data_IF_607141556380
#
_entry.id   IF_607141556380
#
_cell.length_a   1.000
_cell.length_b   1.000
_cell.length_c   1.000
_cell.angle_alpha   90.00
_cell.angle_beta   90.00
_cell.angle_gamma   90.00
#
_symmetry.space_group_name_H-M   'P 1'
#
loop_
_entity.id
_entity.type
_entity.pdbx_description
1 polymer ?
#
# COMPACT_ATOMS: atom_id res chain seq x y z
N UNK A 1 15.50 -16.38 22.53
CA UNK A 1 15.47 -15.23 21.38
C UNK A 1 14.40 -14.95 20.48
N UNK A 2 14.22 -15.51 19.67
CA UNK A 2 12.76 -15.56 19.23
C UNK A 2 11.69 -14.66 19.44
N UNK A 3 11.06 -15.00 20.92
CA UNK A 3 9.68 -14.90 21.40
C UNK A 3 9.90 -13.39 21.61
N UNK A 4 11.02 -12.26 22.05
CA UNK A 4 11.25 -11.02 22.03
C UNK A 4 11.42 -10.16 20.77
N UNK A 5 12.08 -10.56 19.90
CA UNK A 5 11.84 -10.27 18.42
C UNK A 5 10.02 -10.12 18.30
N UNK A 6 9.40 -11.25 18.11
CA UNK A 6 8.05 -10.95 17.69
C UNK A 6 7.28 -10.47 18.42
N UNK A 7 7.37 -9.92 19.74
CA UNK A 7 6.71 -9.25 20.72
C UNK A 7 6.94 -7.86 20.72
N UNK A 8 8.44 -7.32 20.25
CA UNK A 8 9.14 -6.17 19.30
C UNK A 8 8.01 -5.65 17.96
N UNK A 9 8.12 -6.65 17.30
CA UNK A 9 7.64 -6.69 15.96
C UNK A 9 6.11 -6.21 15.76
N UNK A 10 5.34 -6.90 17.14
CA UNK A 10 3.85 -6.74 17.41
C UNK A 10 4.14 -5.48 18.07
N UNK A 11 4.59 -5.12 18.31
CA UNK A 11 4.53 -3.71 18.95
C UNK A 11 5.08 -2.31 18.22
N UNK A 12 6.33 -2.73 17.04
CA UNK A 12 5.89 -2.03 16.25
C UNK A 12 4.79 -1.46 15.43
N UNK A 13 3.92 -2.74 14.90
CA UNK A 13 3.38 -3.12 14.15
C UNK A 13 1.62 -1.92 15.02
N UNK A 14 1.36 -2.21 16.21
CA UNK A 14 0.86 -1.66 17.22
C UNK A 14 0.93 0.14 17.25
N UNK A 15 1.85 0.26 17.25
CA UNK A 15 2.43 1.35 17.39
C UNK A 15 2.48 2.71 16.58
N UNK A 16 2.69 1.75 15.10
CA UNK A 16 2.25 2.36 13.62
C UNK A 16 0.30 2.84 13.74
N UNK A 17 0.18 1.83 14.53
CA UNK A 17 -1.77 1.66 14.39
C UNK A 17 -2.08 2.90 14.94
N UNK A 18 -1.82 3.04 16.04
CA UNK A 18 -2.10 3.93 16.63
C UNK A 18 -1.93 5.57 16.70
N UNK A 19 -0.36 5.51 15.63
CA UNK A 19 0.15 6.74 15.35
C UNK A 19 -0.72 7.06 13.79
N UNK A 20 -0.74 6.29 12.82
CA UNK A 20 -1.94 6.26 12.08
C UNK A 20 -3.48 6.74 12.10
N UNK A 21 -3.74 5.88 13.74
CA UNK A 21 -5.20 6.72 13.94
C UNK A 21 -4.81 8.19 14.63
N UNK A 22 -4.01 8.36 15.21
CA UNK A 22 -3.68 9.95 15.43
C UNK A 22 -3.50 10.94 14.57
N UNK A 23 -3.17 10.89 13.24
CA UNK A 23 -2.99 11.16 12.07
C UNK A 23 -4.35 11.54 11.63
N UNK A 24 -5.16 10.49 11.38
CA UNK A 24 -6.51 10.42 11.03
C UNK A 24 -7.07 11.36 11.92
N UNK A 25 -7.78 11.43 12.96
CA UNK A 25 -8.41 12.01 13.91
C UNK A 25 -7.88 13.52 13.80
N UNK A 26 -6.24 14.01 13.74
CA UNK A 26 -5.88 15.40 13.99
C UNK A 26 -6.33 16.13 13.39
N UNK A 27 -6.54 16.48 12.08
CA UNK A 27 -7.28 17.17 11.48
C UNK A 27 -9.03 17.61 12.03
N UNK A 28 -9.44 16.47 12.62
CA UNK A 28 -11.23 16.61 12.85
C UNK A 28 -10.73 17.41 14.18
N UNK A 29 -10.06 17.88 14.87
CA UNK A 29 -9.85 18.14 16.30
C UNK A 29 -10.31 20.14 15.93
N UNK A 30 -10.85 20.44 17.05
CA UNK A 30 -11.43 21.67 16.81
C UNK A 30 -10.04 23.11 17.31
N UNK A 31 -8.82 22.51 17.48
CA UNK A 31 -7.57 23.36 17.61
C UNK A 31 -6.93 23.41 16.08
N UNK A 32 -7.50 22.47 15.29
CA UNK A 32 -6.70 22.39 13.83
C UNK A 32 -5.69 21.45 13.79
N UNK A 33 -4.82 21.31 12.78
CA UNK A 33 -3.60 20.29 12.37
C UNK A 33 -2.19 20.34 12.87
N UNK A 34 -1.52 20.01 13.40
CA UNK A 34 -0.32 20.77 13.78
C UNK A 34 0.61 20.94 12.52
N UNK A 35 1.11 21.93 11.99
CA UNK A 35 1.52 22.31 10.85
C UNK A 35 2.46 21.33 10.38
N UNK A 36 3.37 20.78 11.31
CA UNK A 36 5.05 20.29 11.02
C UNK A 36 4.61 18.96 11.16
N UNK A 37 3.64 18.24 11.31
CA UNK A 37 2.91 16.65 11.99
C UNK A 37 3.10 15.91 10.45
N UNK A 38 2.37 16.78 9.51
CA UNK A 38 2.34 15.67 8.44
C UNK A 38 3.73 15.30 6.94
N UNK A 39 4.31 16.56 7.49
CA UNK A 39 5.63 16.58 6.94
C UNK A 39 6.31 16.07 7.96
N UNK A 40 6.29 15.39 9.17
CA UNK A 40 6.87 14.70 9.82
C UNK A 40 6.63 13.19 9.75
N UNK A 41 5.38 13.29 9.42
CA UNK A 41 4.54 11.41 9.20
C UNK A 41 5.32 11.30 8.14
N UNK A 42 5.16 12.34 6.82
CA UNK A 42 5.32 11.56 5.62
C UNK A 42 7.05 11.38 5.53
N UNK A 43 8.12 12.13 6.42
CA UNK A 43 9.08 11.46 6.39
C UNK A 43 9.67 10.38 7.16
N UNK A 44 9.05 9.65 7.81
CA UNK A 44 9.19 8.86 8.73
C UNK A 44 8.52 7.46 8.08
N UNK A 45 7.20 7.83 7.12
CA UNK A 45 7.19 6.79 6.45
C UNK A 45 7.94 6.36 5.17
N UNK A 46 8.21 7.37 4.54
CA UNK A 46 9.54 7.75 3.33
C UNK A 46 10.53 6.85 3.88
N UNK A 47 11.40 7.06 5.16
CA UNK A 47 12.55 6.30 5.93
C UNK A 47 12.07 5.21 5.63
N UNK A 48 10.83 4.52 6.55
CA UNK A 48 10.48 3.43 6.70
C UNK A 48 10.31 2.30 5.75
N UNK A 49 10.19 3.09 4.59
CA UNK A 49 9.74 2.18 2.95
C UNK A 49 11.52 2.26 2.30
N UNK A 50 12.26 3.65 2.87
CA UNK A 50 13.44 3.11 1.65
C UNK A 50 14.46 2.95 2.79
N UNK A 51 15.08 2.84 3.78
CA UNK A 51 15.94 2.52 4.78
C UNK A 51 15.98 1.36 4.97
N UNK A 52 16.72 0.17 4.25
CA UNK A 52 16.38 -0.83 5.02
C UNK A 52 17.34 -1.76 6.33
N UNK A 53 16.30 -1.47 7.47
CA UNK A 53 16.92 -2.36 8.74
C UNK A 53 18.17 -4.03 7.95
N UNK A 54 19.16 -4.10 9.01
CA UNK A 54 19.95 -4.88 8.51
C UNK A 54 18.95 -6.72 8.84
N UNK A 55 18.07 -6.41 9.63
CA UNK A 55 17.27 -7.87 9.93
C UNK A 55 15.99 -7.60 8.68
N UNK A 56 15.69 -8.95 7.90
CA UNK A 56 14.95 -8.96 7.21
C UNK A 56 13.84 -8.85 7.03
N UNK A 57 13.53 -9.61 8.35
CA UNK A 57 11.99 -9.65 9.43
C UNK A 57 11.84 -8.30 9.53
N UNK A 58 12.37 -7.22 10.46
CA UNK A 58 12.39 -6.28 11.00
C UNK A 58 12.16 -5.42 9.95
N UNK A 59 12.95 -5.55 8.75
CA UNK A 59 12.36 -4.63 7.31
C UNK A 59 11.49 -4.87 6.84
N UNK A 60 10.56 -5.69 7.11
CA UNK A 60 9.42 -6.30 6.29
C UNK A 60 7.98 -5.33 7.26
N UNK A 61 8.12 -5.77 8.76
CA UNK A 61 7.00 -5.06 9.69
C UNK A 61 7.50 -3.70 9.54
N UNK A 62 8.61 -2.72 9.23
CA UNK A 62 9.10 -1.24 9.12
C UNK A 62 8.07 -0.53 7.62
N UNK A 63 8.52 -1.54 6.85
CA UNK A 63 7.65 -1.54 5.28
C UNK A 63 6.18 -1.37 5.76
N UNK A 64 5.63 -2.60 6.01
CA UNK A 64 4.26 -2.55 6.27
C UNK A 64 3.59 -1.59 7.07
N UNK A 65 4.55 -1.07 8.55
CA UNK A 65 4.07 0.43 9.15
C UNK A 65 3.61 2.06 8.33
N UNK A 66 5.32 1.47 7.09
CA UNK A 66 5.12 2.93 6.64
C UNK A 66 3.84 3.26 5.62
N UNK A 67 4.43 2.25 4.77
CA UNK A 67 2.46 2.05 3.76
C UNK A 67 1.74 2.49 4.58
N UNK A 68 1.24 1.89 6.13
CA UNK A 68 0.29 2.09 7.19
C UNK A 68 0.01 3.69 7.62
N UNK A 69 1.06 4.35 7.72
CA UNK A 69 1.40 5.46 8.04
C UNK A 69 1.26 6.44 7.06
N UNK A 70 1.59 6.21 5.73
CA UNK A 70 1.10 6.61 4.43
C UNK A 70 -0.10 6.77 4.12
N UNK A 71 -0.72 6.12 4.24
CA UNK A 71 -2.29 5.58 3.84
C UNK A 71 -2.77 6.54 4.66
N UNK A 72 -2.77 6.75 5.87
CA UNK A 72 -3.37 6.97 6.68
C UNK A 72 -3.45 8.60 6.95
N UNK A 73 -1.87 9.00 6.15
CA UNK A 73 -1.75 10.56 6.02
C UNK A 73 -2.66 10.83 4.80
N UNK A 74 -2.30 9.83 3.93
CA UNK A 74 -3.17 10.44 2.50
C UNK A 74 -4.23 10.65 2.96
N UNK A 75 -4.79 9.73 3.27
CA UNK A 75 -6.83 9.68 3.76
C UNK A 75 -7.18 10.85 4.79
N UNK A 76 -6.46 11.59 5.10
CA UNK A 76 -6.70 12.77 6.16
C UNK A 76 -6.32 13.80 6.59
N UNK A 77 -4.91 14.17 5.33
CA UNK A 77 -4.43 15.52 5.05
C UNK A 77 -5.32 16.31 3.89
N UNK A 78 -5.04 17.74 3.62
CA UNK A 78 -5.42 18.66 2.58
C UNK A 78 -4.53 18.47 1.42
N UNK A 79 -5.25 18.67 0.62
CA UNK A 79 -4.69 18.32 -0.85
C UNK A 79 -3.17 19.32 -1.21
N UNK A 80 -3.44 20.51 -0.56
CA UNK A 80 -2.34 21.96 -0.67
C UNK A 80 -1.37 21.58 0.35
N UNK A 81 -1.34 20.39 1.33
CA UNK A 81 -0.28 20.51 1.87
C UNK A 81 0.76 19.36 1.31
N UNK A 82 0.29 18.46 0.50
CA UNK A 82 1.44 17.50 -0.31
C UNK A 82 1.26 17.76 -1.52
N UNK A 83 0.54 18.32 -2.46
CA UNK A 83 0.79 18.58 -3.87
C UNK A 83 1.75 19.19 -4.08
N UNK A 84 3.11 19.59 -3.52
CA UNK A 84 4.43 19.61 -4.48
C UNK A 84 5.48 18.35 -4.23
N UNK A 85 4.91 17.00 -3.14
CA UNK A 85 5.51 15.94 -3.27
C UNK A 85 5.16 14.97 -3.92
N UNK A 86 4.09 15.21 -4.40
CA UNK A 86 2.82 14.10 -5.18
C UNK A 86 3.44 13.09 -6.04
N UNK A 87 4.94 13.71 -7.09
CA UNK A 87 5.42 12.51 -7.50
C UNK A 87 6.60 11.65 -6.82
N UNK A 88 7.20 12.38 -5.91
CA UNK A 88 7.80 11.74 -4.85
C UNK A 88 7.10 10.54 -4.29
N UNK A 89 5.99 10.89 -3.94
CA UNK A 89 4.95 9.84 -2.98
C UNK A 89 4.87 9.06 -3.94
N UNK A 90 4.28 9.05 -5.26
CA UNK A 90 4.06 8.32 -6.41
C UNK A 90 5.40 7.30 -6.72
N UNK A 91 6.54 7.56 -6.58
CA UNK A 91 7.77 6.88 -6.59
C UNK A 91 8.01 5.65 -5.89
N UNK A 92 7.29 5.81 -4.62
CA UNK A 92 7.43 4.71 -3.37
C UNK A 92 7.22 3.77 -3.72
N UNK A 93 6.22 3.51 -4.83
CA UNK A 93 5.58 2.32 -5.04
C UNK A 93 6.12 1.45 -6.21
N UNK A 94 7.11 2.19 -7.04
CA UNK A 94 7.96 1.66 -8.14
C UNK A 94 9.20 0.70 -7.29
N UNK A 95 9.75 0.90 -5.89
CA UNK A 95 10.13 0.11 -5.18
C UNK A 95 9.68 -1.21 -4.82
N UNK A 96 8.57 -1.44 -4.85
CA UNK A 96 7.25 -2.47 -4.76
C UNK A 96 6.43 -3.02 -5.46
N UNK A 97 6.39 -2.52 -7.20
CA UNK A 97 5.51 -3.36 -7.78
C UNK A 97 6.40 -3.13 -9.77
N UNK A 98 7.43 -2.56 -9.26
CA UNK A 98 8.44 -2.61 -11.05
C UNK A 98 9.56 -3.98 -10.60
N UNK A 99 9.20 -4.60 -9.77
CA UNK A 99 10.04 -5.78 -9.89
C UNK A 99 9.20 -7.14 -10.75
N UNK A 100 9.97 -8.14 -11.07
CA UNK A 100 9.56 -8.95 -11.80
C UNK A 100 8.51 -10.03 -10.16
N UNK A 101 7.52 -10.57 -10.20
CA UNK A 101 6.48 -10.94 -9.33
C UNK A 101 7.54 -12.81 -9.20
N UNK A 102 7.48 -13.63 -9.72
CA UNK A 102 8.37 -14.94 -10.06
C UNK A 102 9.47 -14.49 -9.21
N UNK A 103 10.39 -13.49 -9.51
CA UNK A 103 11.43 -13.76 -9.18
C UNK A 103 11.47 -12.95 -7.34
N UNK A 104 10.38 -12.30 -6.79
CA UNK A 104 10.03 -11.79 -5.78
C UNK A 104 9.55 -13.06 -5.22
N UNK A 105 8.78 -13.44 -5.42
CA UNK A 105 8.20 -14.73 -4.64
C UNK A 105 9.00 -16.07 -4.55
N UNK A 106 10.35 -16.14 -5.05
CA UNK A 106 11.11 -17.48 -4.89
C UNK A 106 12.29 -16.54 -3.97
N UNK A 107 12.55 -15.17 -3.23
CA UNK A 107 13.20 -15.07 -2.69
C UNK A 107 13.49 -15.46 -1.21
N UNK A 108 14.67 -15.83 -0.67
CA UNK A 108 14.44 -16.18 1.03
C UNK A 108 13.73 -15.42 2.19
N UNK A 109 12.30 -15.85 2.31
CA UNK A 109 12.08 -15.30 3.40
C UNK A 109 10.34 -15.44 3.23
N UNK A 110 9.85 -15.66 4.63
CA UNK A 110 8.32 -15.57 5.04
C UNK A 110 7.05 -14.75 3.98
N UNK A 111 6.98 -15.68 2.69
CA UNK A 111 5.76 -14.96 2.02
C UNK A 111 4.50 -14.23 2.54
N UNK A 112 4.34 -14.79 3.85
CA UNK A 112 3.15 -14.11 4.38
C UNK A 112 3.28 -12.56 4.43
N UNK A 113 4.70 -12.45 5.60
CA UNK A 113 4.82 -10.88 5.47
C UNK A 113 5.22 -9.97 4.61
N UNK A 114 5.60 -10.78 2.79
CA UNK A 114 5.68 -9.97 2.13
C UNK A 114 4.29 -9.42 1.54
N UNK A 115 3.63 -10.93 1.29
CA UNK A 115 2.39 -10.66 0.96
C UNK A 115 1.10 -8.99 1.83
N UNK A 116 1.63 -8.96 2.98
CA UNK A 116 0.66 -7.98 3.88
C UNK A 116 1.81 -7.10 3.50
N UNK A 117 2.88 -6.46 3.42
CA UNK A 117 3.67 -5.37 2.70
C UNK A 117 2.95 -4.93 1.05
N UNK A 118 2.28 -5.97 0.38
CA UNK A 118 2.28 -5.87 -0.67
C UNK A 118 0.78 -5.06 -0.89
N UNK A 119 -0.30 -5.43 0.26
CA UNK A 119 -1.53 -5.74 0.47
C UNK A 119 -1.39 -3.96 1.37
N UNK A 120 -0.77 -3.35 2.16
CA UNK A 120 -0.16 -2.58 2.80
C UNK A 120 0.16 -1.19 1.73
N UNK A 121 0.97 -1.44 0.73
CA UNK A 121 0.93 -1.07 -0.35
C UNK A 121 0.16 -0.33 -1.00
N UNK A 122 -1.02 -1.45 -2.08
CA UNK A 122 -2.26 -1.25 -2.43
C UNK A 122 -3.18 -0.37 -1.78
N UNK A 123 -3.49 -0.50 -0.56
CA UNK A 123 -4.44 0.24 0.78
C UNK A 123 -3.76 1.67 0.15
N UNK A 124 -2.43 1.63 0.46
CA UNK A 124 -1.96 3.54 0.31
C UNK A 124 -2.25 4.14 -0.75
N UNK A 125 -2.51 2.82 -1.57
CA UNK A 125 -2.65 3.12 -3.60
C UNK A 125 -3.52 4.01 -3.11
N UNK A 126 -4.45 2.96 -3.01
CA UNK A 126 -5.82 3.38 -2.69
C UNK A 126 -6.74 4.72 -2.47
N UNK A 127 -5.81 5.34 -1.26
CA UNK A 127 -5.63 6.72 -0.53
C UNK A 127 -5.18 7.82 -1.65
N UNK A 128 -4.06 7.21 -2.12
CA UNK A 128 -3.25 8.31 -3.62
C UNK A 128 -4.53 8.50 -4.16
N UNK A 129 -5.19 7.23 -5.08
CA UNK A 129 -6.59 7.04 -5.69
C UNK A 129 -7.35 8.22 -5.66
N UNK A 130 -8.37 7.99 -4.16
CA UNK A 130 -9.13 9.04 -3.94
C UNK A 130 -8.74 10.13 -3.62
N UNK A 131 -7.25 10.61 -3.33
CA UNK A 131 -6.85 12.20 -2.93
C UNK A 131 -6.38 12.78 -4.08
N UNK A 132 -5.67 12.09 -5.04
CA UNK A 132 -5.21 12.89 -6.21
C UNK A 132 -5.62 12.92 -7.26
N UNK A 133 -6.17 11.72 -7.56
CA UNK A 133 -6.90 11.21 -8.90
C UNK A 133 -8.56 11.70 -8.81
N UNK A 134 -8.78 12.88 -9.31
CA UNK A 134 -9.87 13.27 -9.13
C UNK A 134 -10.38 13.83 -10.64
N UNK A 135 -11.95 13.82 -10.98
CA UNK A 135 -12.09 14.03 -12.46
C UNK A 135 -11.67 15.26 -12.98
N UNK A 136 -11.75 16.16 -12.04
CA UNK A 136 -11.28 18.15 -12.12
C UNK A 136 -10.47 18.32 -11.90
N UNK A 137 -9.05 17.07 -11.59
CA UNK A 137 -8.14 18.11 -11.44
C UNK A 137 -6.74 17.65 -12.37
N UNK A 138 -5.76 18.71 -12.84
CA UNK A 138 -5.08 18.68 -13.83
C UNK A 138 -4.07 17.84 -14.19
N UNK A 139 -3.45 17.82 -13.41
CA UNK A 139 -2.50 16.62 -13.06
C UNK A 139 -2.85 14.91 -13.19
N UNK A 140 -4.61 15.09 -12.90
CA UNK A 140 -4.94 13.58 -12.60
C UNK A 140 -4.87 12.51 -13.60
N UNK A 141 -4.39 12.93 -14.89
CA UNK A 141 -4.54 11.93 -16.42
C UNK A 141 -2.90 11.66 -16.20
N UNK A 142 -1.80 12.73 -15.72
CA UNK A 142 -0.53 12.56 -15.43
C UNK A 142 -0.45 11.52 -14.41
N UNK A 143 -0.82 11.57 -12.81
CA UNK A 143 -0.90 10.49 -12.37
C UNK A 143 -1.23 8.76 -12.52
N UNK A 144 -2.63 8.97 -13.26
CA UNK A 144 -2.88 7.94 -13.49
C UNK A 144 -2.43 7.00 -13.77
N UNK A 145 -1.38 7.25 -15.16
CA UNK A 145 -0.28 6.18 -15.74
C UNK A 145 0.39 5.02 -14.92
N UNK A 146 0.96 5.96 -13.51
CA UNK A 146 2.13 5.22 -13.39
C UNK A 146 0.98 4.35 -12.08
N UNK A 147 -0.18 4.87 -12.10
CA UNK A 147 -1.11 3.98 -10.89
C UNK A 147 -1.51 2.70 -11.21
N UNK A 148 -1.96 3.27 -13.02
CA UNK A 148 -2.19 1.83 -13.41
C UNK A 148 -0.89 0.69 -13.54
N UNK A 149 -0.42 1.13 -14.21
CA UNK A 149 0.96 0.56 -13.69
C UNK A 149 1.60 -0.74 -12.63
N UNK A 150 1.16 0.33 -11.18
CA UNK A 150 1.04 -0.29 -10.43
C UNK A 150 0.23 -1.38 -9.93
N UNK A 151 -1.07 -1.32 -10.31
CA UNK A 151 -2.33 -2.07 -10.22
C UNK A 151 -2.25 -3.18 -10.56
N UNK A 152 -1.82 -3.31 -12.06
CA UNK A 152 -1.28 -4.70 -13.33
C UNK A 152 -0.61 -5.05 -12.75
N UNK A 153 0.66 -4.33 -11.98
CA UNK A 153 1.97 -5.30 -10.96
C UNK A 153 1.26 -6.24 -10.16
N UNK A 154 0.11 -5.32 -9.26
CA UNK A 154 -0.16 -6.14 -7.80
C UNK A 154 -1.18 -7.23 -8.54
N UNK A 155 -2.05 -7.23 -9.34
CA UNK A 155 -2.87 -8.29 -9.97
C UNK A 155 -1.61 -9.63 -9.99
N UNK A 156 -0.48 -9.16 -11.21
CA UNK A 156 0.49 -10.24 -11.65
C UNK A 156 1.43 -11.08 -10.19
N UNK A 157 0.77 -10.20 -9.17
CA UNK A 157 1.87 -10.39 -7.95
C UNK A 157 0.88 -11.47 -6.61
N UNK A 158 -0.89 -11.17 -7.36
CA UNK A 158 -1.59 -12.24 -7.04
C UNK A 158 -1.86 -13.14 -7.64
N UNK A 159 -1.71 -13.18 -8.99
CA UNK A 159 -1.81 -14.18 -10.29
C UNK A 159 -0.67 -15.68 -9.50
N UNK A 160 0.33 -15.23 -9.10
CA UNK A 160 1.62 -15.90 -8.75
C UNK A 160 1.42 -16.68 -7.52
N UNK A 161 1.29 -15.11 -6.62
CA UNK A 161 0.63 -15.71 -5.57
C UNK A 161 -0.24 -17.07 -5.33
N UNK A 162 -1.74 -16.85 -6.10
CA UNK A 162 -2.25 -17.41 -5.99
C UNK A 162 -2.45 -18.79 -6.54
N UNK A 163 -0.97 -18.99 -7.62
CA UNK A 163 -1.22 -20.36 -8.21
C UNK A 163 -0.35 -21.33 -7.10
N UNK A 164 0.34 -20.68 -5.94
CA UNK A 164 1.09 -21.43 -5.24
C UNK A 164 0.49 -22.72 -4.38
N UNK A 165 -1.08 -22.33 -4.51
CA UNK A 165 -2.16 -23.04 -3.59
C UNK A 165 -1.68 -23.43 -2.04
N UNK A 166 -0.65 -22.77 -1.78
CA UNK A 166 -0.14 -22.94 0.04
C UNK A 166 -1.23 -22.80 1.18
N UNK A 167 -1.97 -23.37 1.90
CA UNK A 167 -3.49 -23.15 2.94
C UNK A 167 -3.12 -21.73 3.74
N UNK A 168 -1.95 -21.71 4.51
CA UNK A 168 -1.80 -21.05 5.04
C UNK A 168 -1.48 -19.30 4.39
N UNK A 169 -1.29 -19.04 3.53
CA UNK A 169 -1.10 -17.89 2.77
C UNK A 169 -2.38 -17.44 2.08
N UNK A 170 -3.62 -18.60 2.51
CA UNK A 170 -4.74 -17.79 1.68
C UNK A 170 -5.35 -16.74 2.18
N UNK A 171 -5.26 -16.57 3.50
CA UNK A 171 -5.94 -15.37 4.42
C UNK A 171 -5.16 -14.26 3.72
N UNK A 172 -3.53 -14.13 3.72
CA UNK A 172 -3.19 -13.03 3.36
C UNK A 172 -3.44 -12.83 1.66
N UNK A 173 -3.37 -13.64 0.91
CA UNK A 173 -3.75 -13.55 -0.57
C UNK A 173 -5.17 -12.81 -0.83
N UNK A 174 -5.76 -13.96 -0.13
CA UNK A 174 -7.78 -13.02 0.05
C UNK A 174 -7.62 -11.55 0.54
N UNK A 175 -6.68 -11.19 1.21
CA UNK A 175 -6.63 -9.55 2.00
C UNK A 175 -6.27 -9.19 0.58
N UNK A 176 -4.85 -9.29 -0.04
CA UNK A 176 -4.25 -8.82 -1.11
C UNK A 176 -5.41 -8.59 -2.05
N UNK A 177 -6.11 -9.60 -2.68
CA UNK A 177 -7.02 -9.48 -3.62
C UNK A 177 -7.99 -8.59 -3.22
N UNK A 178 -8.45 -8.52 -2.09
CA UNK A 178 -10.14 -7.32 -1.32
C UNK A 178 -9.53 -5.90 -1.86
N UNK A 179 -7.95 -5.72 -1.31
CA UNK A 179 -7.52 -3.87 -1.24
C UNK A 179 -7.57 -3.80 -2.61
N UNK A 180 -6.65 -4.81 -3.76
CA UNK A 180 -6.80 -4.22 -5.06
C UNK A 180 -7.80 -4.14 -5.94
N UNK A 181 -8.72 -5.16 -5.65
CA UNK A 181 -10.05 -4.61 -6.17
C UNK A 181 -10.75 -3.35 -5.54
N UNK A 182 -10.63 -3.39 -4.09
CA UNK A 182 -11.11 -1.77 -3.88
C UNK A 182 -10.40 -0.81 -4.50
N UNK A 183 -9.21 -1.00 -5.00
CA UNK A 183 -7.61 0.00 -5.54
C UNK A 183 -8.79 0.13 -6.72
N UNK A 184 -8.79 -0.37 -7.55
CA UNK A 184 -9.22 -0.98 -8.91
C UNK A 184 -11.09 0.27 -8.55
N UNK A 185 -12.10 -0.42 -8.32
CA UNK A 185 -12.98 0.26 -8.31
C UNK A 185 -12.77 1.71 -7.03
N UNK A 186 -11.85 2.30 -6.90
CA UNK A 186 -11.57 3.97 -6.39
C UNK A 186 -11.01 4.69 -7.74
N UNK A 187 -10.89 3.61 -8.99
CA UNK A 187 -10.65 5.03 -10.33
C UNK A 187 -11.77 5.42 -10.59
N UNK A 188 -11.46 6.41 -11.37
CA UNK A 188 -12.74 7.47 -11.28
C UNK A 188 -13.45 7.01 -12.74
N UNK A 189 -12.95 6.30 -14.00
CA UNK A 189 -13.42 5.98 -15.32
C UNK A 189 -13.17 3.91 -14.98
N UNK A 190 -13.69 2.85 -15.02
CA UNK A 190 -13.55 2.08 -15.09
C UNK A 190 -12.88 1.32 -16.66
N UNK A 191 -13.04 1.96 -17.90
CA UNK A 191 -12.91 1.71 -18.76
C UNK A 191 -10.74 2.30 -19.03
N UNK A 192 -10.61 2.84 -18.13
CA UNK A 192 -9.17 2.83 -18.14
C UNK A 192 -8.23 2.03 -17.94
N UNK A 193 -8.47 0.88 -16.87
CA UNK A 193 -7.79 -0.67 -17.13
C UNK A 193 -8.57 -1.76 -17.42
N UNK A 194 -9.19 -0.87 -19.05
CA UNK A 194 -9.98 -2.70 -19.69
C UNK A 194 -8.93 -3.38 -20.23
N UNK A 195 -7.89 -3.21 -19.70
CA UNK A 195 -6.63 -4.33 -20.31
C UNK A 195 -6.23 -5.72 -19.16
N UNK A 196 -6.91 -4.97 -17.68
CA UNK A 196 -7.12 -5.87 -16.43
C UNK A 196 -8.36 -6.19 -16.18
N UNK A 197 -9.72 -5.93 -17.10
CA UNK A 197 -10.30 -6.19 -16.96
C UNK A 197 -10.87 -8.19 -16.86
N UNK A 198 -10.28 -8.47 -17.79
CA UNK A 198 -10.08 -9.90 -17.47
C UNK A 198 -9.63 -11.08 -16.58
N UNK A 199 -8.33 -10.29 -15.74
CA UNK A 199 -7.91 -10.76 -14.60
C UNK A 199 -8.81 -10.49 -13.31
N UNK A 200 -9.61 -9.13 -13.52
CA UNK A 200 -10.24 -8.56 -12.27
C UNK A 200 -11.60 -9.50 -11.81
N UNK A 201 -12.00 -10.19 -13.38
CA UNK A 201 -13.32 -10.55 -13.33
C UNK A 201 -12.70 -11.77 -13.14
N UNK A 202 -11.36 -12.64 -13.42
CA UNK A 202 -11.18 -14.31 -12.93
C UNK A 202 -10.89 -14.37 -11.54
N UNK A 203 -10.66 -13.01 -11.15
CA UNK A 203 -10.12 -13.38 -9.42
C UNK A 203 -12.00 -13.42 -8.99
N UNK A 204 -12.56 -12.40 -9.54
CA UNK A 204 -13.99 -11.99 -8.82
C UNK A 204 -15.07 -13.45 -9.07
N UNK A 205 -14.30 -14.20 -9.69
CA UNK A 205 -15.44 -15.51 -10.12
C UNK A 205 -14.54 -16.49 -9.73
N UNK A 206 -13.94 -16.64 -8.84
CA UNK A 206 -12.65 -17.61 -8.04
C UNK A 206 -14.16 -18.28 -6.37
N UNK A 207 -14.26 -17.44 -5.95
CA UNK A 207 -15.31 -18.20 -5.15
C UNK A 207 -16.33 -18.89 -5.26
N UNK A 208 -17.05 -18.50 -6.61
CA UNK A 208 -18.16 -19.67 -7.44
C UNK A 208 -17.67 -20.78 -7.79
N UNK A 209 -16.44 -20.98 -8.46
CA UNK A 209 -16.52 -22.01 -8.55
C UNK A 209 -15.88 -22.99 -8.36
#
# INVERSE_FOLDING_TARGET
>A
MGSNLQFELDSLHGQATVLAALVSVSPKIPLGYPARLPRSVLEVSKKMLTESSRNPVASTVEKEAGWLLLSSLLASMPKEELEDQVFDILSLWATVFSGNPAHEIMQTGDLTYRIRVWSAAVDALTAFVRFFISPNAANSRILLQPVLVYLSSALSYISVAAAKEIPHLKPAVDIFIIKTLIAYQSLPDPLTYKNDHPQIIQLCATPFR
#
